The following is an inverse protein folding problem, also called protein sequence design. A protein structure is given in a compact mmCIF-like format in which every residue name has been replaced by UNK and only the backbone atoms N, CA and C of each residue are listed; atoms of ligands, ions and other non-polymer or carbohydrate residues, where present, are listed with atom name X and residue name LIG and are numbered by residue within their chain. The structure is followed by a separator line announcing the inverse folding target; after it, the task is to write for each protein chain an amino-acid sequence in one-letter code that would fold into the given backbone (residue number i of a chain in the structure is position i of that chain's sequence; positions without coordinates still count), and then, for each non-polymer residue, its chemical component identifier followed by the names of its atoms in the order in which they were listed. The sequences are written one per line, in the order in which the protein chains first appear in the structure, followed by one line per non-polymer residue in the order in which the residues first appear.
data_IF_383078739297
#
_entry.id   IF_383078739297
#
_cell.length_a   1.000
_cell.length_b   1.000
_cell.length_c   1.000
_cell.angle_alpha   90.00
_cell.angle_beta   90.00
_cell.angle_gamma   90.00
#
_symmetry.space_group_name_H-M   'P 1'
#
loop_
_entity.id
_entity.type
_entity.pdbx_description
1 polymer ?
#
# COMPACT_ATOMS: atom_id res chain seq x y z
N UNK A 1 -10.37 -11.63 -9.45
CA UNK A 1 -11.62 -12.14 -8.13
C UNK A 1 -10.35 -12.58 -7.28
N UNK A 2 -10.25 -11.96 -5.93
CA UNK A 2 -9.45 -12.40 -5.00
C UNK A 2 -9.50 -13.78 -4.57
N UNK A 3 -10.91 -14.42 -4.22
CA UNK A 3 -11.55 -15.54 -3.54
C UNK A 3 -10.42 -16.78 -4.71
N UNK A 4 -10.30 -16.41 -6.10
CA UNK A 4 -9.80 -17.19 -6.89
C UNK A 4 -8.36 -17.37 -6.74
N UNK A 5 -7.71 -16.44 -5.44
CA UNK A 5 -6.30 -16.59 -5.18
C UNK A 5 -6.20 -17.65 -3.97
N UNK A 6 -5.43 -18.88 -3.92
CA UNK A 6 -5.40 -19.78 -2.78
C UNK A 6 -4.44 -19.15 -1.58
N UNK A 7 -3.76 -18.70 -2.02
CA UNK A 7 -2.83 -17.91 -1.16
C UNK A 7 -3.29 -16.54 -0.69
N UNK A 8 -4.31 -15.95 -0.28
CA UNK A 8 -4.85 -14.65 -0.56
C UNK A 8 -4.68 -14.56 1.50
N UNK A 9 -4.09 -13.32 1.70
CA UNK A 9 -4.04 -13.18 3.30
C UNK A 9 -2.73 -14.03 4.16
N UNK A 10 -2.00 -14.56 3.15
CA UNK A 10 -0.35 -15.35 3.82
C UNK A 10 0.36 -14.06 4.59
N UNK A 11 0.15 -12.99 3.87
CA UNK A 11 1.52 -11.92 4.43
C UNK A 11 0.61 -11.47 5.16
N UNK A 12 -0.56 -10.95 5.53
CA UNK A 12 -1.24 -10.53 6.80
C UNK A 12 -2.11 -11.26 8.08
N UNK A 13 -1.64 -12.62 7.51
CA UNK A 13 -2.14 -13.53 8.85
C UNK A 13 -3.60 -13.37 8.45
N UNK A 14 -4.70 -12.84 7.47
CA UNK A 14 -6.09 -12.85 7.70
C UNK A 14 -6.42 -13.34 6.75
N UNK A 15 -7.57 -14.43 7.01
CA UNK A 15 -8.58 -15.33 6.65
C UNK A 15 -9.22 -14.37 5.60
N UNK A 16 -9.30 -14.94 4.67
CA UNK A 16 -10.22 -13.98 3.67
C UNK A 16 -11.66 -14.44 4.00
N UNK A 17 -12.09 -15.76 4.58
CA UNK A 17 -13.49 -15.89 5.30
C UNK A 17 -14.23 -14.98 6.44
N UNK A 18 -12.94 -14.29 7.15
CA UNK A 18 -13.31 -13.66 8.44
C UNK A 18 -13.48 -12.35 7.44
N UNK A 19 -12.97 -11.90 6.32
CA UNK A 19 -12.76 -10.65 6.07
C UNK A 19 -14.27 -10.29 5.50
N UNK A 20 -14.95 -9.59 6.92
CA UNK A 20 -16.00 -8.61 6.36
C UNK A 20 -15.69 -7.50 5.33
N UNK A 21 -16.81 -7.21 4.22
CA UNK A 21 -16.77 -6.50 3.34
C UNK A 21 -16.91 -5.00 3.80
N UNK A 22 -16.05 -3.79 3.51
CA UNK A 22 -16.53 -2.39 3.96
C UNK A 22 -16.02 -2.24 5.56
N UNK A 23 -15.87 -3.03 6.59
CA UNK A 23 -14.62 -2.28 7.41
C UNK A 23 -13.21 -1.81 7.60
N UNK A 24 -13.49 -0.88 6.59
CA UNK A 24 -12.48 0.02 6.77
C UNK A 24 -13.05 1.34 7.35
N UNK A 25 -12.63 1.88 8.39
CA UNK A 25 -13.20 2.73 9.40
C UNK A 25 -13.46 4.35 8.42
N UNK A 26 -12.89 4.18 7.13
CA UNK A 26 -12.94 5.22 5.98
C UNK A 26 -13.22 4.99 4.76
N UNK A 27 -14.30 4.12 4.70
CA UNK A 27 -14.71 3.63 3.43
C UNK A 27 -16.05 4.04 3.29
N UNK A 28 -16.91 4.85 4.42
CA UNK A 28 -18.02 5.72 4.31
C UNK A 28 -17.34 7.08 3.18
N UNK A 29 -16.25 7.52 3.16
CA UNK A 29 -15.42 8.55 2.96
C UNK A 29 -15.68 9.00 1.29
N UNK A 30 -15.04 7.88 0.72
CA UNK A 30 -14.44 7.70 -1.00
C UNK A 30 -15.95 6.68 -1.16
N UNK A 31 -16.53 6.79 -1.89
CA UNK A 31 -17.43 6.42 -3.02
C UNK A 31 -16.45 6.18 -4.51
N UNK A 32 -15.84 5.21 -3.84
CA UNK A 32 -14.65 4.19 -5.52
C UNK A 32 -15.56 4.31 -6.24
N UNK A 33 -15.19 4.83 -7.49
CA UNK A 33 -15.61 4.53 -8.58
C UNK A 33 -16.06 3.02 -8.90
N UNK A 34 -16.61 2.37 -9.48
CA UNK A 34 -17.20 1.03 -9.94
C UNK A 34 -17.04 -0.03 -8.50
N UNK A 35 -17.70 0.47 -7.03
CA UNK A 35 -17.65 -0.44 -6.51
C UNK A 35 -19.19 -1.36 -6.42
N UNK A 36 -19.99 -1.29 -7.31
CA UNK A 36 -21.28 -1.38 -7.49
C UNK A 36 -21.05 -2.99 -8.66
N UNK A 37 -19.94 -2.78 -9.52
CA UNK A 37 -19.30 -3.66 -10.43
C UNK A 37 -18.99 -4.82 -9.75
N UNK A 38 -18.12 -4.58 -8.86
CA UNK A 38 -17.80 -5.78 -7.73
C UNK A 38 -18.62 -7.11 -7.91
N UNK A 39 -18.37 -8.51 -8.69
CA UNK A 39 -18.85 -9.96 -8.26
C UNK A 39 -18.46 -10.04 -6.42
N UNK A 40 -17.45 -9.85 -5.92
CA UNK A 40 -16.96 -10.05 -4.50
C UNK A 40 -15.96 -8.77 -3.84
N UNK A 41 -17.17 -8.58 -2.67
CA UNK A 41 -16.70 -7.32 -2.19
C UNK A 41 -15.07 -6.71 -1.82
N UNK A 42 -14.57 -8.35 -1.50
CA UNK A 42 -13.17 -8.19 -1.31
C UNK A 42 -12.46 -8.48 -2.91
N UNK A 43 -13.05 -7.88 -3.82
CA UNK A 43 -12.68 -7.77 -5.23
C UNK A 43 -11.88 -6.02 -5.34
N UNK A 44 -10.72 -5.94 -5.71
CA UNK A 44 -10.17 -4.55 -5.86
C UNK A 44 -9.87 -4.59 -7.47
N UNK A 45 -10.05 -2.97 -7.83
CA UNK A 45 -9.55 -2.40 -9.20
C UNK A 45 -8.51 -2.83 -9.40
N UNK A 46 -8.22 -3.31 -10.54
CA UNK A 46 -6.94 -2.83 -11.23
C UNK A 46 -6.84 -2.30 -12.47
N UNK A 47 -7.91 -1.57 -12.83
CA UNK A 47 -8.17 -0.49 -13.55
C UNK A 47 -9.51 0.83 -13.45
N UNK A 48 -9.36 1.73 -13.41
CA UNK A 48 -10.03 2.60 -13.10
C UNK A 48 -10.66 3.60 -14.09
N UNK A 49 -11.83 3.42 -14.58
CA UNK A 49 -12.43 4.56 -15.65
C UNK A 49 -11.95 6.06 -15.30
N UNK A 50 -12.12 6.75 -16.62
CA UNK A 50 -11.79 7.96 -16.96
C UNK A 50 -11.99 8.44 -15.61
N UNK A 51 -11.83 9.79 -15.22
CA UNK A 51 -12.20 10.82 -14.39
C UNK A 51 -11.73 12.52 -15.00
N UNK A 52 -12.50 13.68 -15.05
CA UNK A 52 -12.04 15.20 -15.89
C UNK A 52 -11.12 15.54 -14.96
N UNK A 53 -9.88 15.75 -15.76
CA UNK A 53 -9.23 16.55 -14.49
C UNK A 53 -7.79 15.65 -14.38
N UNK A 54 -8.02 14.10 -14.27
CA UNK A 54 -6.88 12.96 -14.16
C UNK A 54 -6.29 12.62 -15.35
N UNK A 55 -4.87 12.04 -15.34
CA UNK A 55 -4.45 11.27 -16.64
C UNK A 55 -5.00 10.03 -16.67
N UNK A 56 -5.43 9.85 -18.39
CA UNK A 56 -6.25 8.58 -18.59
C UNK A 56 -5.14 8.22 -19.94
N UNK A 57 -5.20 6.69 -19.97
CA UNK A 57 -4.72 6.42 -21.52
C UNK A 57 -6.15 5.13 -22.14
N UNK A 58 -6.05 4.84 -23.11
CA UNK A 58 -6.94 3.98 -23.90
C UNK A 58 -6.53 2.44 -23.43
N UNK A 59 -7.20 1.58 -23.13
CA UNK A 59 -6.94 0.03 -23.20
C UNK A 59 -8.43 -0.28 -23.35
N UNK A 60 -8.72 -1.57 -23.33
CA UNK A 60 -9.57 -2.56 -24.01
C UNK A 60 -10.68 -2.82 -23.00
N UNK A 61 -10.33 -2.37 -21.92
CA UNK A 61 -11.86 -1.93 -21.09
C UNK A 61 -12.62 -0.96 -21.28
N UNK A 62 -11.83 0.36 -21.20
CA UNK A 62 -12.51 1.57 -21.15
C UNK A 62 -11.14 2.90 -21.24
N UNK A 63 -11.36 3.75 -21.54
CA UNK A 63 -10.40 4.93 -21.27
C UNK A 63 -10.43 4.82 -19.62
N UNK A 64 -9.14 5.40 -18.99
CA UNK A 64 -8.67 5.26 -18.02
C UNK A 64 -7.33 5.28 -17.07
N UNK A 65 -7.26 4.46 -16.32
CA UNK A 65 -5.60 4.58 -15.36
C UNK A 65 -6.06 3.11 -14.61
N UNK A 66 -4.53 2.65 -14.35
CA UNK A 66 -4.11 1.67 -13.49
C UNK A 66 -4.60 1.82 -11.84
N UNK A 67 -4.88 0.91 -11.55
CA UNK A 67 -5.25 1.07 -9.98
C UNK A 67 -4.21 0.87 -9.09
N UNK A 68 -3.74 1.39 -7.93
CA UNK A 68 -2.51 1.65 -7.16
C UNK A 68 -1.95 0.04 -7.11
N UNK A 69 -2.23 -0.65 -6.85
CA UNK A 69 -1.91 -1.86 -6.46
C UNK A 69 -0.97 -2.59 -7.87
N UNK A 70 -1.59 -2.05 -8.80
CA UNK A 70 -0.87 -3.11 -9.94
C UNK A 70 -0.22 -1.88 -10.35
N UNK A 71 -0.19 -0.62 -10.30
CA UNK A 71 0.93 0.36 -10.46
C UNK A 71 2.01 -0.26 -9.94
N UNK A 72 2.41 -0.70 -8.84
CA UNK A 72 3.33 -1.50 -7.94
C UNK A 72 4.12 -2.85 -8.65
N UNK A 73 3.59 -3.66 -8.81
CA UNK A 73 3.78 -4.42 -9.38
C UNK A 73 4.19 -4.61 -11.05
N UNK A 74 3.47 -3.88 -11.59
CA UNK A 74 3.51 -3.73 -12.75
C UNK A 74 5.05 -3.33 -12.82
N UNK A 75 5.28 -2.12 -11.97
CA UNK A 75 7.04 -1.37 -12.22
C UNK A 75 7.62 -1.85 -11.38
N UNK A 76 7.32 -2.68 -10.47
CA UNK A 76 8.40 -3.83 -9.81
C UNK A 76 9.28 -5.02 -11.08
N UNK A 77 7.94 -5.51 -11.85
CA UNK A 77 7.98 -6.70 -12.30
C UNK A 77 8.91 -5.77 -13.82
N UNK A 78 8.88 -4.75 -14.20
CA UNK A 78 9.54 -3.95 -15.28
C UNK A 78 10.71 -3.94 -15.08
N UNK A 79 10.86 -3.32 -13.76
CA UNK A 79 12.77 -2.28 -13.52
C UNK A 79 13.62 -3.52 -12.79
N UNK A 80 12.72 -4.64 -12.00
CA UNK A 80 13.32 -5.00 -11.16
C UNK A 80 13.62 -6.96 -11.59
N UNK A 81 12.64 -7.43 -11.06
CA UNK A 81 12.51 -9.10 -11.83
C UNK A 81 10.89 -9.43 -11.27
N UNK A 82 10.86 -10.83 -11.72
CA UNK A 82 9.20 -11.00 -11.69
C UNK A 82 9.61 -11.68 -10.22
N UNK A 83 10.47 -12.26 -9.30
CA UNK A 83 10.60 -12.42 -8.40
C UNK A 83 11.80 -11.23 -7.30
N UNK A 84 11.23 -10.22 -6.81
CA UNK A 84 11.81 -9.27 -6.22
C UNK A 84 12.98 -10.10 -4.53
N UNK A 85 13.90 -9.51 -4.12
CA UNK A 85 14.62 -10.12 -3.23
C UNK A 85 13.68 -9.04 -1.85
N UNK A 86 13.65 -8.09 -1.93
CA UNK A 86 13.03 -7.06 -0.74
C UNK A 86 12.03 -6.33 -1.17
N UNK A 87 10.55 -6.50 -0.74
CA UNK A 87 9.59 -5.62 -0.68
C UNK A 87 9.45 -4.85 0.90
N UNK A 88 9.45 -3.92 0.73
CA UNK A 88 9.43 -2.77 1.69
C UNK A 88 8.28 -1.95 1.92
N UNK A 89 7.43 -1.50 2.96
CA UNK A 89 6.47 -0.52 3.10
C UNK A 89 5.90 0.15 4.64
N UNK A 90 5.13 0.64 5.09
CA UNK A 90 4.86 0.85 6.32
C UNK A 90 4.27 -0.19 7.03
N UNK A 91 3.88 -0.19 7.78
CA UNK A 91 3.02 -2.01 8.54
C UNK A 91 1.41 -1.25 8.55
N UNK A 92 0.92 -0.01 7.71
CA UNK A 92 -0.66 -0.23 6.89
C UNK A 92 -0.94 -0.65 5.36
N UNK A 93 0.53 -0.88 5.03
CA UNK A 93 0.17 -1.18 3.77
C UNK A 93 -0.01 -3.03 3.38
N UNK A 94 0.86 -3.41 5.03
CA UNK A 94 0.36 -5.11 4.99
C UNK A 94 -0.75 -5.31 4.40
N UNK A 95 -1.81 -5.20 4.53
CA UNK A 95 -3.42 -5.20 4.15
C UNK A 95 -4.12 -3.73 3.92
N UNK A 96 -5.17 -3.40 2.79
CA UNK A 96 -4.82 -4.74 1.50
C UNK A 96 -3.86 -4.61 0.55
N UNK A 97 -2.88 -3.37 0.75
CA UNK A 97 -2.05 -3.20 -0.36
C UNK A 97 -0.91 -4.70 -1.03
N UNK A 98 0.21 -4.70 0.19
CA UNK A 98 0.97 -5.60 -0.17
C UNK A 98 0.26 -7.12 -0.37
N UNK A 99 -0.48 -7.37 0.19
CA UNK A 99 -1.32 -8.41 0.35
C UNK A 99 -2.34 -8.34 -1.64
N UNK A 100 -3.00 -7.39 -1.74
CA UNK A 100 -3.08 -7.38 -3.44
C UNK A 100 -2.04 -7.28 -4.45
N UNK A 101 -0.87 -6.96 -3.81
CA UNK A 101 0.20 -7.32 -4.79
C UNK A 101 1.09 -8.42 -5.13
N UNK A 102 1.03 -8.87 -3.86
CA UNK A 102 1.47 -10.64 -3.98
C UNK A 102 0.07 -11.40 -4.77
N UNK A 103 -0.97 -11.59 -4.60
CA UNK A 103 -2.68 -11.86 -5.45
C UNK A 103 -1.96 -11.59 -7.02
N UNK A 104 -1.56 -10.53 -7.16
CA UNK A 104 -1.70 -9.81 -8.58
C UNK A 104 -0.25 -10.27 -9.28
N UNK A 105 0.56 -10.27 -8.93
CA UNK A 105 1.55 -10.45 -9.01
C UNK A 105 1.92 -12.08 -9.50
N UNK A 106 1.76 -13.05 -8.40
CA UNK A 106 1.68 -14.61 -8.52
C UNK A 106 0.69 -15.07 -9.50
N UNK A 107 -0.23 -14.48 -8.90
CA UNK A 107 -1.44 -14.89 -10.61
C UNK A 107 -0.92 -14.69 -11.48
N UNK A 108 -0.30 -13.82 -11.95
CA UNK A 108 -0.11 -13.57 -13.40
C UNK A 108 1.30 -13.22 -13.90
N UNK A 109 2.61 -14.11 -13.31
CA UNK A 109 3.95 -14.61 -12.96
C UNK A 109 4.11 -16.06 -12.25
N UNK A 110 3.35 -16.71 -11.95
CA UNK A 110 3.68 -18.49 -11.55
C UNK A 110 4.71 -18.02 -10.84
N UNK A 111 5.25 -17.03 -9.82
CA UNK A 111 6.58 -17.52 -8.91
C UNK A 111 6.18 -16.37 -7.58
N UNK A 112 6.79 -16.41 -6.65
CA UNK A 112 6.91 -15.76 -5.44
C UNK A 112 6.64 -14.09 -5.91
N UNK A 113 6.31 -13.28 -5.08
CA UNK A 113 6.49 -11.94 -6.01
C UNK A 113 7.88 -11.35 -5.39
N UNK A 114 8.19 -11.83 -3.76
CA UNK A 114 9.44 -11.50 -3.27
C UNK A 114 9.82 -12.28 -1.86
N UNK A 115 10.81 -12.37 -1.50
CA UNK A 115 11.67 -13.34 -0.93
C UNK A 115 11.55 -12.87 0.42
N UNK A 116 11.50 -11.51 0.30
CA UNK A 116 11.68 -10.53 2.43
C UNK A 116 10.35 -9.64 2.40
N UNK A 117 9.74 -9.91 3.50
CA UNK A 117 8.96 -8.21 3.36
C UNK A 117 9.49 -7.39 4.77
N UNK A 118 9.55 -6.68 4.41
CA UNK A 118 10.36 -5.65 5.80
C UNK A 118 8.60 -4.31 5.81
N UNK A 119 8.43 -4.38 7.50
CA UNK A 119 7.32 -3.32 7.30
C UNK A 119 8.00 -2.69 8.59
N UNK A 120 7.93 -1.35 8.47
CA UNK A 120 8.19 0.08 9.35
C UNK A 120 6.77 0.26 9.98
N UNK A 121 7.11 0.62 11.38
CA UNK A 121 6.62 0.84 12.16
C UNK A 121 5.95 2.40 11.98
N UNK A 122 5.02 3.32 12.69
CA UNK A 122 4.81 4.34 12.36
C UNK A 122 5.92 5.30 13.65
N UNK A 123 6.32 6.24 12.53
CA UNK A 123 6.34 7.66 13.36
C UNK A 123 5.32 8.50 13.45
N UNK A 124 5.64 8.47 15.18
CA UNK A 124 4.34 9.35 16.52
C UNK A 124 4.73 10.87 16.32
N UNK A 125 4.36 11.53 16.43
CA UNK A 125 4.59 13.26 17.32
C UNK A 125 3.57 13.06 18.28
N UNK A 126 4.41 13.74 18.95
CA UNK A 126 3.44 13.54 20.63
C UNK A 126 2.50 12.62 20.84
N UNK A 127 3.32 11.34 20.60
CA UNK A 127 2.51 9.82 20.78
C UNK A 127 0.97 10.05 19.97
N UNK A 128 0.99 10.84 18.71
CA UNK A 128 -0.04 10.39 17.86
C UNK A 128 0.91 9.87 16.49
N UNK A 129 0.39 9.21 15.67
CA UNK A 129 0.35 9.03 14.37
C UNK A 129 1.04 10.63 13.61
N UNK A 130 1.90 10.47 12.81
CA UNK A 130 1.80 11.51 11.95
C UNK A 130 1.51 11.16 10.64
N UNK A 131 0.68 12.29 10.61
CA UNK A 131 0.06 12.47 9.13
C UNK A 131 -0.78 13.75 9.02
N UNK A 132 -0.78 14.27 7.13
CA UNK A 132 -0.95 15.08 6.68
C UNK A 132 -2.91 15.47 7.24
N UNK A 133 -3.86 14.53 7.43
CA UNK A 133 -4.90 14.64 8.10
C UNK A 133 -5.24 15.50 9.27
N UNK A 134 -3.98 15.34 10.39
CA UNK A 134 -3.86 15.78 11.56
C UNK A 134 -2.79 16.75 11.91
N UNK A 135 -2.38 17.26 11.08
CA UNK A 135 -1.72 18.74 11.12
C UNK A 135 -0.31 18.90 11.46
N UNK A 136 -0.19 17.47 11.67
CA UNK A 136 1.41 16.86 12.50
C UNK A 136 2.49 16.58 11.58
N UNK A 137 2.28 16.76 10.07
CA UNK A 137 3.39 16.30 9.61
C UNK A 137 4.32 17.48 9.15
N UNK A 138 5.52 16.94 9.32
CA UNK A 138 7.01 17.82 9.31
C UNK A 138 7.85 16.93 7.88
N UNK A 139 7.72 17.87 6.83
CA UNK A 139 8.88 17.04 5.63
C UNK A 139 10.56 16.79 6.16
N UNK A 140 11.35 15.93 5.35
CA UNK A 140 12.95 16.47 6.07
C UNK A 140 13.49 17.63 5.50
N UNK A 141 12.76 18.56 4.40
CA UNK A 141 13.00 19.83 4.47
C UNK A 141 12.76 20.61 5.32
N UNK A 142 11.79 20.41 5.93
CA UNK A 142 11.21 21.46 7.38
C UNK A 142 12.36 21.43 8.32
N UNK A 143 12.45 19.77 8.70
CA UNK A 143 13.08 19.36 9.89
C UNK A 143 14.88 20.04 9.20
N UNK A 144 15.36 19.61 8.37
CA UNK A 144 16.87 20.36 8.25
C UNK A 144 16.98 21.81 8.04
N UNK A 145 15.69 22.44 8.23
CA UNK A 145 16.33 24.04 8.56
C UNK A 145 16.12 24.56 9.99
N UNK A 146 15.92 23.42 11.06
CA UNK A 146 16.15 23.32 12.28
C UNK A 146 17.32 22.44 12.83
N UNK A 147 17.52 21.41 12.31
CA UNK A 147 18.54 20.08 13.22
C UNK A 147 19.30 19.64 11.52
N UNK A 148 20.96 19.46 11.90
CA UNK A 148 21.35 18.51 11.36
C UNK A 148 20.79 17.45 10.69
N UNK A 149 20.68 16.81 9.57
CA UNK A 149 20.09 15.63 8.76
C UNK A 149 20.76 14.32 9.55
N UNK A 150 22.00 14.75 10.06
CA UNK A 150 22.51 13.35 10.73
C UNK A 150 21.62 13.26 11.87
N UNK A 151 21.26 13.79 12.54
CA UNK A 151 20.38 13.90 14.14
C UNK A 151 19.15 13.24 13.49
N UNK A 152 18.85 13.77 12.64
CA UNK A 152 17.42 12.75 11.96
C UNK A 152 18.00 11.54 11.64
N UNK A 153 18.56 11.40 10.67
CA UNK A 153 18.92 10.08 10.52
C UNK A 153 19.14 8.73 12.12
N UNK A 154 20.09 9.32 13.04
CA UNK A 154 20.25 8.83 14.30
C UNK A 154 19.23 8.23 14.88
N UNK A 155 18.43 9.83 15.21
CA UNK A 155 16.27 9.35 15.18
C UNK A 155 16.41 8.22 14.58
N UNK A 156 15.75 8.54 13.63
CA UNK A 156 15.10 7.43 12.98
C UNK A 156 15.70 5.88 12.68
N UNK A 157 16.92 6.10 13.01
CA UNK A 157 17.79 4.25 13.30
C UNK A 157 17.91 4.30 14.68
N UNK A 158 17.12 5.16 16.05
CA UNK A 158 17.73 4.86 17.40
C UNK A 158 16.60 3.73 17.64
N UNK A 159 15.82 3.28 17.33
CA UNK A 159 14.80 1.86 17.61
C UNK A 159 14.54 0.87 16.53
N UNK A 160 14.52 -0.37 16.35
CA UNK A 160 14.15 -0.85 15.61
C UNK A 160 12.89 -0.76 14.61
N UNK A 161 13.22 -1.12 13.22
CA UNK A 161 12.04 -0.68 12.13
C UNK A 161 10.79 -1.05 12.47
N UNK A 162 10.58 -2.11 13.27
CA UNK A 162 9.01 -2.65 13.98
C UNK A 162 8.71 -2.02 14.62
N UNK A 163 9.52 -1.07 15.43
CA UNK A 163 8.59 -0.91 16.46
C UNK A 163 8.37 1.03 16.46
N UNK A 164 7.39 1.63 16.59
CA UNK A 164 7.29 2.88 16.51
C UNK A 164 8.02 3.71 17.44
N UNK A 165 8.74 5.26 16.39
CA UNK A 165 9.40 6.09 17.25
C UNK A 165 8.58 7.60 17.18
N UNK A 166 8.90 7.79 18.43
CA UNK A 166 8.02 9.05 18.75
C UNK A 166 8.90 10.64 19.10
N UNK A 167 8.54 11.41 18.25
CA UNK A 167 9.44 12.63 18.24
C UNK A 167 8.28 13.37 19.29
N UNK A 168 8.98 13.73 20.45
CA UNK A 168 8.30 14.45 21.59
C UNK A 168 9.33 15.33 22.37
#
# INVERSE_FOLDING_TARGET
RTRKFEGYGKLSKKNIDDLEAGHRDDAHKLKVSGEDEKEDPLDFVLWKPKKDGEPYWESPWSEGRPGWHIECSVMAKKYLADEIDIHAGGEDLIFPHHENEIAQSEAANGVPFAKYWMHNAFLNIDNKKMSKSLGNFFTVRDIAKEYDLQVLRFFMLSAHYRNPINFS
#
